data_IF_198056037371
#
_entry.id   IF_198056037371
#
_cell.length_a   1.000
_cell.length_b   1.000
_cell.length_c   1.000
_cell.angle_alpha   90.00
_cell.angle_beta   90.00
_cell.angle_gamma   90.00
#
_symmetry.space_group_name_H-M   'P 1'
#
loop_
_entity.id
_entity.type
_entity.pdbx_description
1 polymer ?
#
# COMPACT_ATOMS: atom_id res chain seq x y z
N UNK A 1 -25.88 13.76 -38.29
CA UNK A 1 -24.53 14.05 -37.19
C UNK A 1 -24.77 14.21 -35.97
N UNK A 2 -24.72 13.16 -34.91
CA UNK A 2 -24.83 12.80 -33.52
C UNK A 2 -24.18 14.21 -33.08
N UNK A 3 -24.26 15.35 -32.27
CA UNK A 3 -23.95 16.23 -31.21
C UNK A 3 -22.48 15.09 -30.11
N UNK A 4 -21.64 15.43 -30.04
CA UNK A 4 -20.94 14.72 -29.03
C UNK A 4 -21.75 14.99 -27.56
N UNK A 5 -22.50 13.94 -27.10
CA UNK A 5 -22.80 14.27 -25.30
C UNK A 5 -21.87 14.53 -24.58
N UNK A 6 -22.16 15.81 -24.24
CA UNK A 6 -21.04 16.57 -23.08
C UNK A 6 -20.63 15.59 -21.88
N UNK A 7 -19.09 15.91 -21.32
CA UNK A 7 -18.71 15.44 -20.25
C UNK A 7 -18.74 16.37 -19.17
N UNK A 8 -19.96 16.36 -18.22
CA UNK A 8 -19.84 17.09 -16.80
C UNK A 8 -18.63 16.29 -16.41
N UNK A 9 -17.83 17.33 -15.55
CA UNK A 9 -16.05 17.36 -14.62
C UNK A 9 -16.91 17.34 -13.41
N UNK A 10 -17.34 16.53 -12.39
CA UNK A 10 -16.89 17.34 -10.99
C UNK A 10 -15.92 17.09 -10.59
N UNK A 11 -15.49 17.92 -9.70
CA UNK A 11 -14.26 18.20 -9.11
C UNK A 11 -13.20 17.33 -8.26
N UNK A 12 -13.39 16.09 -7.92
CA UNK A 12 -12.46 15.23 -7.52
C UNK A 12 -12.67 13.97 -8.28
N UNK A 13 -11.96 13.34 -9.17
CA UNK A 13 -12.10 12.34 -10.46
C UNK A 13 -11.66 10.90 -9.98
N UNK A 14 -12.49 10.26 -9.76
CA UNK A 14 -12.76 9.06 -9.98
C UNK A 14 -13.06 8.88 -11.74
N UNK A 15 -12.96 7.47 -12.17
CA UNK A 15 -13.17 6.85 -13.84
C UNK A 15 -13.30 5.64 -13.40
N UNK A 16 -15.08 5.22 -13.54
CA UNK A 16 -15.53 3.81 -13.78
C UNK A 16 -15.22 3.12 -15.14
N UNK A 17 -14.37 2.41 -15.37
CA UNK A 17 -13.87 1.91 -16.57
C UNK A 17 -15.08 0.40 -16.69
N UNK A 18 -16.16 0.81 -17.68
CA UNK A 18 -17.52 -0.05 -18.26
C UNK A 18 -16.89 -1.30 -19.15
N UNK A 19 -16.38 -2.34 -18.43
CA UNK A 19 -16.30 -3.27 -20.24
C UNK A 19 -17.20 -3.92 -20.93
N UNK A 20 -16.95 -3.24 -22.10
CA UNK A 20 -17.76 -2.94 -23.23
C UNK A 20 -18.55 -4.54 -23.74
N UNK A 21 -19.95 -4.50 -23.74
CA UNK A 21 -20.68 -5.23 -24.26
C UNK A 21 -20.83 -6.82 -24.13
N UNK A 22 -22.10 -7.24 -23.48
CA UNK A 22 -23.08 -8.33 -23.92
C UNK A 22 -22.98 -9.54 -23.36
N UNK A 23 -23.51 -10.30 -22.65
CA UNK A 23 -24.16 -11.64 -22.67
C UNK A 23 -23.69 -12.70 -22.00
N UNK A 24 -23.70 -12.71 -20.58
CA UNK A 24 -23.88 -14.21 -19.84
C UNK A 24 -24.39 -13.75 -18.72
N UNK A 25 -25.21 -14.83 -17.94
CA UNK A 25 -25.78 -14.65 -16.96
C UNK A 25 -24.94 -15.31 -15.68
N UNK A 26 -23.95 -14.81 -15.65
CA UNK A 26 -22.46 -15.26 -14.47
C UNK A 26 -22.41 -13.81 -13.73
N UNK A 27 -21.54 -13.72 -12.63
CA UNK A 27 -21.88 -12.86 -11.72
C UNK A 27 -20.79 -11.68 -12.61
N UNK A 28 -21.06 -10.85 -12.58
CA UNK A 28 -20.33 -9.35 -12.61
C UNK A 28 -19.02 -9.14 -12.26
N UNK A 29 -18.30 -10.08 -12.48
CA UNK A 29 -16.40 -9.29 -11.74
C UNK A 29 -16.21 -7.97 -12.55
N UNK A 30 -16.87 -7.21 -12.10
CA UNK A 30 -16.33 -5.76 -12.38
C UNK A 30 -14.97 -5.61 -11.94
N UNK A 31 -14.21 -5.16 -13.03
CA UNK A 31 -12.86 -4.79 -12.65
C UNK A 31 -13.05 -3.34 -11.87
N UNK A 32 -12.97 -3.21 -10.43
CA UNK A 32 -12.83 -2.14 -9.98
C UNK A 32 -11.46 -1.42 -9.84
N UNK A 33 -11.28 -0.70 -11.07
CA UNK A 33 -9.89 -0.07 -10.86
C UNK A 33 -10.27 1.02 -10.23
N UNK A 34 -9.67 1.04 -9.11
CA UNK A 34 -9.18 2.34 -8.07
C UNK A 34 -7.77 3.49 -9.00
N UNK A 35 -8.36 4.06 -9.35
CA UNK A 35 -7.41 5.00 -9.84
C UNK A 35 -7.22 6.20 -8.74
N UNK A 36 -6.33 6.07 -7.69
CA UNK A 36 -5.98 6.79 -6.70
C UNK A 36 -5.00 7.95 -7.63
N UNK A 37 -5.54 9.34 -7.35
CA UNK A 37 -4.43 10.38 -8.41
C UNK A 37 -3.06 10.22 -7.80
N UNK A 38 -2.42 8.87 -8.33
CA UNK A 38 -1.11 9.16 -7.77
C UNK A 38 -0.13 9.82 -8.87
N UNK A 39 0.40 11.06 -8.81
CA UNK A 39 1.57 12.11 -9.05
C UNK A 39 2.23 10.96 -9.56
N UNK A 40 2.60 9.89 -8.89
CA UNK A 40 4.15 9.13 -9.24
C UNK A 40 3.94 7.33 -8.71
N UNK A 41 4.88 6.63 -9.02
CA UNK A 41 4.85 5.08 -9.09
C UNK A 41 4.85 4.32 -7.60
N UNK A 42 3.41 3.76 -7.54
CA UNK A 42 3.41 2.54 -6.42
C UNK A 42 4.53 1.60 -7.01
N UNK A 43 4.87 1.15 -5.52
CA UNK A 43 6.02 -0.18 -5.22
C UNK A 43 5.83 -0.95 -4.49
N UNK A 44 4.66 -0.80 -3.77
CA UNK A 44 3.86 -1.85 -2.38
C UNK A 44 2.67 -1.64 -2.31
N UNK A 45 2.24 -2.55 -2.03
CA UNK A 45 0.54 -3.20 -1.99
C UNK A 45 0.79 -3.98 -1.16
N UNK A 46 -0.59 -4.21 -0.34
CA UNK A 46 -1.19 -4.93 0.33
C UNK A 46 -2.12 -5.12 1.42
N UNK A 47 -3.21 -6.45 0.84
CA UNK A 47 -4.37 -6.66 1.36
C UNK A 47 -4.54 -6.45 3.05
N UNK A 48 -5.17 -6.02 3.73
CA UNK A 48 -5.40 -6.03 5.19
C UNK A 48 -6.26 -7.49 5.97
N UNK A 49 -5.28 -8.21 6.46
CA UNK A 49 -5.86 -9.83 6.54
C UNK A 49 -6.99 -9.76 7.25
N UNK A 50 -7.08 -9.05 8.03
CA UNK A 50 -8.32 -9.08 9.20
C UNK A 50 -9.18 -7.58 8.76
N UNK A 51 -8.89 -6.89 7.95
CA UNK A 51 -10.12 -5.93 7.58
C UNK A 51 -10.44 -6.07 6.22
N UNK A 52 -11.50 -7.28 5.61
CA UNK A 52 -11.90 -7.29 4.01
C UNK A 52 -11.43 -6.33 3.34
N UNK A 53 -12.27 -4.68 4.05
CA UNK A 53 -12.28 -3.70 2.85
C UNK A 53 -10.74 -2.76 3.26
N UNK A 54 -10.18 -3.22 3.68
CA UNK A 54 -8.99 -2.07 4.40
C UNK A 54 -7.60 -2.84 2.85
N UNK A 55 -7.08 -1.66 2.38
CA UNK A 55 -5.90 -1.83 1.56
C UNK A 55 -4.98 -0.96 1.69
N UNK A 56 -3.39 -1.17 1.62
CA UNK A 56 -2.40 -0.61 2.00
C UNK A 56 -1.59 -0.15 0.57
N UNK A 57 -0.57 0.79 0.24
CA UNK A 57 -0.17 1.06 -0.46
C UNK A 57 1.15 2.19 -0.46
N UNK A 58 2.25 1.95 -0.73
CA UNK A 58 3.10 2.48 -0.29
C UNK A 58 3.80 3.65 -1.60
N UNK A 59 3.96 4.87 -1.78
CA UNK A 59 4.49 6.03 -2.58
C UNK A 59 5.92 5.43 -2.73
N UNK A 60 6.37 5.46 -4.32
CA UNK A 60 8.10 5.59 -4.50
C UNK A 60 8.68 6.75 -4.25
N UNK A 61 10.05 6.93 -4.33
CA UNK A 61 11.01 7.85 -4.15
C UNK A 61 10.31 9.14 -4.04
N UNK A 62 9.75 9.76 -4.52
CA UNK A 62 9.66 11.38 -4.72
C UNK A 62 7.77 11.44 -3.89
N UNK A 63 7.02 10.44 -3.56
CA UNK A 63 5.67 10.41 -2.92
C UNK A 63 6.21 9.88 -1.28
N UNK A 64 6.84 8.91 -0.80
CA UNK A 64 7.24 8.25 0.22
C UNK A 64 6.31 8.50 1.35
N UNK A 65 5.15 7.99 1.09
CA UNK A 65 3.62 8.21 1.79
C UNK A 65 3.59 6.83 1.95
N UNK A 66 2.68 6.25 3.27
CA UNK A 66 1.70 5.16 3.01
C UNK A 66 0.22 5.70 3.44
N UNK A 67 -0.57 4.74 2.23
CA UNK A 67 -1.70 5.44 2.39
C UNK A 67 -2.81 4.07 2.71
N UNK A 68 -3.64 4.37 3.50
CA UNK A 68 -4.44 3.29 3.48
C UNK A 68 -5.78 3.40 3.13
N UNK A 69 -6.35 2.96 2.57
CA UNK A 69 -7.81 3.03 1.68
C UNK A 69 -9.11 1.82 1.66
N UNK A 70 -10.25 2.09 1.50
CA UNK A 70 -10.98 1.38 1.79
C UNK A 70 -11.23 0.79 0.35
N UNK A 71 -11.24 0.31 0.02
CA UNK A 71 -11.83 -0.82 -1.34
C UNK A 71 -12.61 -1.15 -1.98
N UNK A 72 -13.89 -0.78 -1.00
CA UNK A 72 -15.55 -0.63 -1.39
C UNK A 72 -15.63 0.40 -2.16
N UNK A 73 -15.36 1.79 -1.07
CA UNK A 73 -15.30 3.41 -1.49
C UNK A 73 -14.64 3.83 -2.57
N UNK A 74 -13.22 2.99 -2.31
CA UNK A 74 -11.96 4.02 -2.94
C UNK A 74 -11.60 5.22 -2.21
N UNK A 75 -12.18 5.61 -0.73
CA UNK A 75 -11.93 6.30 -0.28
C UNK A 75 -10.58 6.36 0.91
N UNK A 76 -9.99 7.35 0.84
CA UNK A 76 -8.68 7.39 1.32
C UNK A 76 -9.27 7.26 3.05
N UNK A 77 -8.38 6.13 4.20
CA UNK A 77 -8.93 6.63 5.83
C UNK A 77 -7.55 6.80 5.91
N UNK A 78 -6.41 6.88 5.95
CA UNK A 78 -5.43 7.23 6.60
C UNK A 78 -3.71 7.62 5.28
N UNK A 79 -2.89 8.35 5.74
CA UNK A 79 -1.81 8.71 5.42
C UNK A 79 -1.05 8.93 6.25
N UNK A 80 0.49 8.18 5.96
CA UNK A 80 1.82 8.93 6.81
C UNK A 80 2.84 9.11 5.50
N UNK A 81 3.65 10.13 5.83
CA UNK A 81 4.66 10.62 5.29
C UNK A 81 5.69 9.81 6.29
N UNK A 82 6.61 9.16 5.19
CA UNK A 82 8.10 8.04 5.70
C UNK A 82 9.19 8.98 5.33
N UNK A 83 8.98 10.21 4.43
CA UNK A 83 10.26 10.56 3.88
C UNK A 83 11.25 10.10 3.23
N UNK A 84 10.48 8.69 2.43
CA UNK A 84 11.41 7.53 2.09
C UNK A 84 10.97 6.99 1.29
N UNK A 85 11.14 6.41 0.01
CA UNK A 85 10.54 5.37 -0.78
C UNK A 85 10.38 4.22 -0.10
N UNK A 86 9.35 3.70 -0.38
CA UNK A 86 8.68 2.61 -0.17
C UNK A 86 8.42 1.31 -1.05
N UNK A 87 9.55 0.03 -0.58
CA UNK A 87 10.00 -0.86 -1.89
C UNK A 87 9.25 -2.07 -1.42
N UNK A 88 8.53 -2.23 -0.36
CA UNK A 88 8.20 -3.48 0.14
C UNK A 88 7.14 -2.99 1.34
N UNK A 89 6.04 -3.65 1.64
CA UNK A 89 5.21 -3.31 2.55
C UNK A 89 4.20 -5.03 2.90
N UNK A 90 4.35 -5.18 4.21
CA UNK A 90 3.62 -6.25 4.76
C UNK A 90 3.13 -6.29 6.14
N UNK A 91 1.89 -7.08 6.20
CA UNK A 91 0.93 -6.35 7.37
C UNK A 91 1.53 -8.05 7.99
N UNK A 92 1.26 -7.59 9.32
CA UNK A 92 1.57 -8.55 10.36
C UNK A 92 0.20 -8.91 11.44
N UNK A 93 -0.43 -9.53 11.10
CA UNK A 93 -1.39 -9.98 11.66
C UNK A 93 -2.07 -10.26 12.94
N UNK A 94 -0.83 -10.78 13.88
CA UNK A 94 -1.35 -11.19 15.30
C UNK A 94 -1.09 -9.78 15.86
N UNK A 95 -0.15 -9.04 15.58
CA UNK A 95 0.25 -7.48 16.11
C UNK A 95 -0.91 -6.83 15.69
N UNK A 96 -1.22 -6.58 14.48
CA UNK A 96 -2.18 -5.68 13.75
C UNK A 96 -1.62 -4.69 13.69
N UNK A 97 -0.07 -4.87 12.81
CA UNK A 97 1.02 -4.05 12.26
C UNK A 97 1.23 -4.12 10.67
N UNK A 98 1.51 -2.83 9.92
CA UNK A 98 1.79 -2.75 9.06
C UNK A 98 3.47 -2.58 9.11
N UNK A 99 3.99 -3.22 8.09
CA UNK A 99 5.95 -3.53 7.99
C UNK A 99 5.93 -2.28 6.60
N UNK A 100 6.85 -1.62 6.64
CA UNK A 100 7.59 -1.05 5.38
C UNK A 100 8.54 -0.83 5.52
N UNK A 101 9.35 -1.90 4.13
CA UNK A 101 10.46 -1.50 3.55
C UNK A 101 10.95 -0.48 2.92
N UNK A 102 12.10 0.60 3.47
CA UNK A 102 12.71 1.86 2.50
C UNK A 102 13.36 1.58 1.75
N UNK A 103 13.86 2.56 0.13
CA UNK A 103 14.38 2.80 -0.44
C UNK A 103 15.40 3.86 0.09
N UNK A 104 15.92 4.88 -0.81
CA UNK A 104 16.06 6.12 -0.11
C UNK A 104 15.46 7.20 0.21
N UNK A 105 16.08 7.82 1.51
CA UNK A 105 17.55 7.94 1.59
C UNK A 105 17.94 7.14 2.58
N UNK A 106 16.96 6.62 3.33
CA UNK A 106 17.05 6.02 4.64
C UNK A 106 17.94 4.62 5.27
N UNK A 107 16.92 3.70 3.70
CA UNK A 107 17.07 2.47 3.85
C UNK A 107 16.53 1.18 5.00
N UNK A 108 15.61 2.26 6.22
CA UNK A 108 15.13 1.55 6.95
C UNK A 108 13.64 0.36 6.64
N UNK A 109 13.60 -0.02 8.20
CA UNK A 109 12.23 -0.86 7.64
C UNK A 109 11.54 -0.17 9.02
N UNK A 110 10.15 0.23 8.54
CA UNK A 110 9.13 1.40 9.79
C UNK A 110 7.82 0.44 9.96
N UNK A 111 7.68 0.22 10.89
CA UNK A 111 6.63 -0.70 12.17
C UNK A 111 5.88 0.15 12.34
N UNK A 112 4.13 -0.18 11.83
CA UNK A 112 3.37 0.73 11.95
C UNK A 112 2.35 0.01 13.09
N UNK A 113 1.30 0.69 14.05
CA UNK A 113 0.29 0.00 14.56
C UNK A 113 -0.81 0.42 13.70
N UNK A 114 -1.76 -0.05 13.39
CA UNK A 114 -3.18 -0.05 12.86
C UNK A 114 -4.14 -0.19 13.21
N UNK A 115 -4.66 1.00 13.72
CA UNK A 115 -6.24 1.16 14.59
C UNK A 115 -7.11 2.21 13.79
N UNK A 116 -8.22 1.85 13.27
CA UNK A 116 -8.58 2.22 12.42
C UNK A 116 -9.29 3.77 12.79
N UNK A 117 -9.22 4.75 12.43
CA UNK A 117 -8.45 5.32 10.45
C UNK A 117 -7.02 5.31 11.18
N UNK A 118 -6.23 5.12 11.66
CA UNK A 118 -5.20 5.88 12.30
C UNK A 118 -3.75 4.86 12.17
N UNK A 119 -2.72 4.95 11.67
CA UNK A 119 -1.61 4.87 11.34
C UNK A 119 -0.62 5.20 12.45
N UNK A 120 0.19 4.68 13.29
CA UNK A 120 1.16 5.58 14.10
C UNK A 120 2.23 4.38 14.51
N UNK A 121 3.82 4.96 14.15
CA UNK A 121 4.86 4.57 14.08
C UNK A 121 5.13 4.10 15.14
N UNK A 122 5.82 2.75 15.39
CA UNK A 122 6.16 2.13 16.80
C UNK A 122 7.60 1.44 16.51
N UNK A 123 8.06 1.22 15.36
CA UNK A 123 9.62 0.58 15.68
C UNK A 123 10.33 1.06 14.37
N UNK A 124 11.65 1.81 14.04
CA UNK A 124 12.21 2.23 13.49
C UNK A 124 13.52 1.31 13.02
N UNK A 125 13.81 0.30 12.41
CA UNK A 125 14.96 -0.55 12.04
C UNK A 125 15.62 -0.09 11.60
N UNK A 126 17.05 0.49 11.34
CA UNK A 126 18.23 0.53 10.42
C UNK A 126 19.36 -0.30 11.01
N UNK A 127 19.99 -0.67 9.38
CA UNK A 127 21.59 -1.64 9.54
C UNK A 127 21.38 -1.84 8.13
N UNK A 128 20.37 -1.99 7.07
CA UNK A 128 20.30 -1.99 5.67
C UNK A 128 21.20 -1.01 5.21
N UNK A 129 22.27 -0.82 4.20
CA UNK A 129 23.16 0.29 3.60
C UNK A 129 22.22 0.46 2.15
N UNK A 130 21.58 -0.27 1.75
CA UNK A 130 20.76 -0.11 0.52
C UNK A 130 19.28 -0.52 0.45
N UNK A 131 18.94 -0.04 -0.36
CA UNK A 131 16.92 -0.19 0.10
C UNK A 131 16.66 -1.56 0.14
N UNK A 132 15.46 -1.80 0.93
CA UNK A 132 15.14 -2.89 1.30
C UNK A 132 13.63 -3.20 0.37
N UNK A 133 14.02 -4.48 -0.35
CA UNK A 133 13.56 -4.98 -1.71
C UNK A 133 12.21 -5.97 -1.15
N UNK A 134 12.40 -6.21 0.04
CA UNK A 134 11.91 -7.94 0.81
C UNK A 134 11.68 -7.88 1.85
N UNK A 135 10.04 -8.13 2.51
CA UNK A 135 10.10 -8.01 3.66
C UNK A 135 8.88 -9.35 3.59
N UNK A 136 9.18 -10.49 5.15
CA UNK A 136 8.52 -11.35 5.52
C UNK A 136 8.12 -11.08 6.63
N UNK A 137 6.96 -11.69 7.40
CA UNK A 137 7.01 -11.99 8.96
C UNK A 137 7.05 -13.47 9.08
N UNK A 138 7.34 -13.50 10.23
CA UNK A 138 7.05 -14.88 10.57
C UNK A 138 5.79 -15.87 11.29
N UNK A 139 5.65 -16.70 11.27
CA UNK A 139 4.42 -17.20 11.34
C UNK A 139 3.38 -16.70 13.26
N UNK A 140 4.62 -16.30 14.45
CA UNK A 140 4.25 -15.75 15.16
C UNK A 140 4.12 -14.42 15.52
N UNK A 141 4.24 -13.64 13.92
CA UNK A 141 4.76 -12.22 14.26
C UNK A 141 5.30 -11.59 15.48
N UNK A 142 6.48 -12.32 15.38
CA UNK A 142 7.23 -11.88 16.65
C UNK A 142 9.04 -11.67 15.92
N UNK A 143 9.04 -11.51 14.75
CA UNK A 143 10.45 -11.13 13.63
C UNK A 143 10.01 -10.91 12.29
N UNK A 144 10.95 -10.05 12.04
CA UNK A 144 10.88 -9.75 10.22
C UNK A 144 12.30 -10.19 9.77
N UNK A 145 12.25 -10.10 8.54
CA UNK A 145 12.93 -10.90 7.82
C UNK A 145 12.96 -9.98 6.32
N UNK A 146 14.23 -9.52 5.99
CA UNK A 146 14.44 -8.24 5.30
C UNK A 146 15.57 -8.72 4.17
N UNK A 147 15.25 -8.45 3.08
CA UNK A 147 16.64 -8.83 2.09
C UNK A 147 16.26 -7.06 1.33
N UNK A 148 17.64 -6.89 1.49
CA UNK A 148 18.53 -5.60 0.89
C UNK A 148 19.28 -5.62 -0.59
N UNK A 149 19.43 -4.72 -1.18
CA UNK A 149 20.27 -4.69 -1.94
C UNK A 149 21.55 -4.18 -1.99
N UNK A 150 21.45 -4.63 -0.81
CA UNK A 150 23.32 -4.42 0.05
C UNK A 150 23.27 -5.72 -0.13
N UNK A 151 22.67 -6.66 -0.74
CA UNK A 151 23.33 -8.27 -1.00
C UNK A 151 23.57 -8.73 0.93
N UNK A 152 22.27 -7.94 1.35
CA UNK A 152 21.94 -8.75 2.80
C UNK A 152 20.87 -9.13 2.98
N UNK A 153 20.28 -10.06 4.00
CA UNK A 153 19.17 -10.15 4.33
C UNK A 153 19.35 -9.73 6.26
N UNK A 154 18.52 -9.25 6.84
CA UNK A 154 18.41 -9.38 7.99
C UNK A 154 17.44 -10.21 8.70
N UNK A 155 17.63 -10.61 10.18
CA UNK A 155 16.19 -10.89 10.96
C UNK A 155 16.18 -9.84 12.08
N UNK A 156 14.91 -9.01 12.22
CA UNK A 156 14.85 -8.48 13.26
C UNK A 156 13.66 -8.54 14.14
N UNK A 157 14.43 -8.23 15.37
CA UNK A 157 12.99 -8.41 16.79
C UNK A 157 11.80 -7.33 16.19
N UNK A 158 10.55 -7.60 16.77
CA UNK A 158 9.33 -6.68 16.77
C UNK A 158 8.72 -6.75 18.06
N UNK A 159 9.57 -7.25 19.27
CA UNK A 159 9.25 -6.91 20.52
C UNK A 159 9.58 -5.49 21.30
#
# INVERSE_FOLDING_TARGET
MKQPSAVKVTKEGWRYCPSGMSGASGAQQGLVTIVAAFVLCLQALGWCPWQRRVIATGGGWKDGQVRIWDAQSGSGLSSVETHSQICSLRWAEKKRHLITGHGLPYHQISTWSWEFPSLSRIYQLTGHSCRVLHLAVNPDNTHVFSAGADRRFCIWDLL
#
